data_IF_915705272953
#
_entry.id   IF_915705272953
#
_cell.length_a   1.000
_cell.length_b   1.000
_cell.length_c   1.000
_cell.angle_alpha   90.00
_cell.angle_beta   90.00
_cell.angle_gamma   90.00
#
_symmetry.space_group_name_H-M   'P 1'
#
loop_
_entity.id
_entity.type
_entity.pdbx_description
1 polymer ?
#
# COMPACT_ATOMS: atom_id res chain seq x y z
N UNK A 1 -5.83 -23.35 -3.74
CA UNK A 1 -5.77 -22.29 -3.05
C UNK A 1 -4.71 -21.71 -2.83
N UNK A 2 -3.65 -20.30 -3.40
CA UNK A 2 -2.65 -19.81 -4.00
C UNK A 2 -1.74 -20.20 -2.64
N UNK A 3 -0.37 -20.43 -2.34
CA UNK A 3 0.38 -20.27 -1.16
C UNK A 3 0.38 -19.47 -0.24
N UNK A 4 0.34 -18.02 -1.02
CA UNK A 4 0.08 -17.10 -0.06
C UNK A 4 -1.00 -16.33 0.72
N UNK A 5 -1.74 -17.15 0.39
CA UNK A 5 -3.29 -16.80 0.61
C UNK A 5 -3.36 -17.67 2.24
N UNK A 6 -2.92 -19.36 1.88
CA UNK A 6 -2.54 -19.89 3.04
C UNK A 6 -1.75 -19.03 3.91
N UNK A 7 -0.80 -18.78 3.91
CA UNK A 7 0.21 -17.54 4.79
C UNK A 7 -0.70 -16.45 5.59
N UNK A 8 -1.93 -15.90 4.75
CA UNK A 8 -2.42 -14.71 5.29
C UNK A 8 -3.64 -14.96 6.16
N UNK A 9 -4.07 -16.44 5.68
CA UNK A 9 -5.35 -16.95 6.38
C UNK A 9 -5.06 -16.83 7.99
N UNK A 10 -3.44 -17.60 7.45
CA UNK A 10 -2.78 -17.82 8.91
C UNK A 10 -2.21 -16.64 9.78
N UNK A 11 -1.94 -15.45 9.16
CA UNK A 11 -1.70 -14.13 10.17
C UNK A 11 -2.81 -13.10 10.28
N UNK A 12 -3.99 -13.88 9.73
CA UNK A 12 -5.33 -13.17 9.82
C UNK A 12 -5.77 -13.99 11.00
N UNK A 13 -5.57 -15.50 11.64
CA UNK A 13 -6.08 -15.84 12.80
C UNK A 13 -5.38 -15.84 14.00
N UNK A 14 -3.95 -15.13 13.86
CA UNK A 14 -3.56 -14.86 14.77
C UNK A 14 -3.41 -13.36 15.30
N UNK A 15 -3.59 -12.18 14.67
CA UNK A 15 -4.36 -11.00 14.78
C UNK A 15 -5.42 -11.14 15.86
N UNK A 16 -4.84 -10.72 17.07
CA UNK A 16 -5.51 -10.54 18.11
C UNK A 16 -6.44 -8.92 18.15
N UNK A 17 -6.38 -7.94 17.80
CA UNK A 17 -7.31 -7.29 17.73
C UNK A 17 -7.67 -7.09 16.02
N UNK A 18 -8.78 -7.53 16.03
CA UNK A 18 -9.33 -7.15 14.04
C UNK A 18 -9.71 -5.24 13.91
N UNK A 19 -10.52 -5.15 15.00
CA UNK A 19 -11.03 -3.84 15.46
C UNK A 19 -10.12 -2.84 13.91
N UNK A 20 -9.15 -2.97 14.58
CA UNK A 20 -8.06 -2.24 13.71
C UNK A 20 -8.10 -1.88 12.27
N UNK A 21 -8.83 -3.09 11.70
CA UNK A 21 -9.11 -3.49 10.22
C UNK A 21 -10.84 -3.08 9.68
N UNK A 22 -11.56 -2.66 10.98
CA UNK A 22 -12.86 -2.49 9.95
C UNK A 22 -13.03 -0.69 9.92
N UNK A 23 -11.93 -0.37 10.42
CA UNK A 23 -12.24 1.52 9.77
C UNK A 23 -11.24 1.15 7.92
N UNK A 24 -11.76 2.05 7.57
CA UNK A 24 -10.45 2.50 6.57
C UNK A 24 -8.96 2.95 6.61
N UNK A 25 -8.50 1.94 5.73
CA UNK A 25 -7.03 1.67 5.97
C UNK A 25 -6.62 2.53 4.76
N UNK A 26 -5.53 3.24 4.95
CA UNK A 26 -4.55 3.92 3.88
C UNK A 26 -3.31 2.88 4.62
N UNK A 27 -2.89 2.24 3.28
CA UNK A 27 -1.22 1.97 3.31
C UNK A 27 -0.16 2.70 2.79
N UNK A 28 0.35 2.87 3.46
CA UNK A 28 2.08 3.57 3.01
C UNK A 28 2.68 2.65 2.01
N UNK A 29 2.81 2.46 0.80
CA UNK A 29 3.85 2.00 0.01
C UNK A 29 4.50 2.44 -0.78
N UNK A 30 6.10 1.88 -0.47
CA UNK A 30 7.00 2.61 -1.40
C UNK A 30 7.33 1.79 -2.74
N UNK A 31 6.86 0.36 -2.70
CA UNK A 31 7.69 0.04 -3.91
C UNK A 31 8.53 -1.21 -3.24
N UNK A 32 8.86 -1.10 -2.29
CA UNK A 32 9.80 -2.14 -1.56
C UNK A 32 9.07 -3.65 -1.08
N UNK A 33 9.97 -4.55 -0.97
CA UNK A 33 9.65 -6.29 -0.83
C UNK A 33 8.64 -6.37 0.44
N UNK A 34 8.64 -5.30 1.50
CA UNK A 34 7.85 -5.09 2.88
C UNK A 34 6.28 -5.00 2.63
N UNK A 35 6.52 -3.30 2.03
CA UNK A 35 5.19 -2.48 1.57
C UNK A 35 4.42 -3.62 0.65
N UNK A 36 5.30 -4.43 -0.03
CA UNK A 36 4.52 -5.33 -1.04
C UNK A 36 3.86 -6.70 -0.52
N UNK A 37 4.61 -7.01 0.74
CA UNK A 37 4.30 -8.32 1.15
C UNK A 37 2.53 -7.51 1.78
N UNK A 38 2.60 -6.45 2.79
CA UNK A 38 1.87 -6.03 3.34
C UNK A 38 0.49 -5.65 2.21
N UNK A 39 0.94 -5.18 1.30
CA UNK A 39 -0.29 -4.74 0.14
C UNK A 39 -0.85 -6.27 0.18
N UNK A 40 -0.07 -6.73 -0.35
CA UNK A 40 -1.00 -8.48 -0.53
C UNK A 40 -1.49 -8.88 0.35
N UNK A 41 -0.97 -8.69 1.48
CA UNK A 41 -1.82 -8.98 2.73
C UNK A 41 -3.16 -8.45 2.90
N UNK A 42 -3.07 -6.75 3.04
CA UNK A 42 -4.33 -5.99 3.28
C UNK A 42 -5.31 -6.13 1.68
N UNK A 43 -4.98 -6.32 0.64
CA UNK A 43 -5.93 -6.29 -0.49
C UNK A 43 -6.37 -8.36 -0.25
N UNK A 44 -5.67 -9.05 -0.03
CA UNK A 44 -6.64 -10.30 0.56
C UNK A 44 -7.71 -10.22 1.47
N UNK A 45 -7.04 -9.24 2.58
CA UNK A 45 -8.26 -8.74 3.68
C UNK A 45 -9.82 -8.27 2.66
N UNK A 46 -9.22 -6.99 1.80
CA UNK A 46 -9.77 -6.29 1.11
C UNK A 46 -10.89 -7.59 0.34
N UNK A 47 -10.57 -8.27 -0.09
CA UNK A 47 -11.30 -9.18 -1.34
C UNK A 47 -12.18 -10.45 -0.32
N UNK A 48 -11.30 -10.80 0.51
CA UNK A 48 -12.63 -11.48 1.50
C UNK A 48 -13.41 -10.67 2.63
N UNK A 49 -13.67 -9.57 2.03
CA UNK A 49 -14.45 -8.68 3.22
C UNK A 49 -13.99 -8.73 4.60
N UNK A 50 -12.58 -8.65 4.82
CA UNK A 50 -11.89 -8.87 6.24
C UNK A 50 -11.97 -7.46 7.19
N UNK A 51 -12.00 -6.64 6.05
CA UNK A 51 -11.15 -5.29 6.47
C UNK A 51 -12.44 -3.61 5.91
N UNK A 52 -12.21 -3.23 6.41
CA UNK A 52 -13.12 -1.80 5.66
C UNK A 52 -11.91 -1.58 4.20
N UNK A 53 -12.68 -0.54 3.68
CA UNK A 53 -11.52 0.21 2.43
C UNK A 53 -10.61 0.04 2.55
N UNK A 54 -9.93 0.16 1.43
CA UNK A 54 -8.59 -0.08 1.31
C UNK A 54 -8.35 1.17 0.26
N UNK A 55 -7.42 2.04 0.87
CA UNK A 55 -6.79 3.34 -0.22
C UNK A 55 -5.21 2.99 -0.16
N UNK A 56 -4.11 3.20 -1.45
CA UNK A 56 -2.55 2.64 -0.96
C UNK A 56 -2.49 4.43 -1.03
N UNK A 57 -1.16 5.06 -1.23
CA UNK A 57 -0.41 5.97 -0.50
C UNK A 57 0.81 5.57 -0.53
N UNK A 58 1.28 6.12 -2.00
CA UNK A 58 3.10 6.32 -2.18
C UNK A 58 3.42 7.64 -2.15
N UNK A 59 4.60 8.37 -1.28
CA UNK A 59 5.24 9.35 -1.29
C UNK A 59 6.95 9.02 -2.41
N UNK A 60 6.59 9.68 -3.63
CA UNK A 60 7.88 9.77 -4.22
C UNK A 60 8.82 10.97 -3.21
N UNK A 61 9.69 10.66 -3.04
CA UNK A 61 10.78 11.70 -2.10
C UNK A 61 11.85 12.10 -3.13
N UNK A 62 12.02 12.14 -4.62
CA UNK A 62 12.41 12.40 -5.33
C UNK A 62 14.05 13.07 -5.27
N UNK A 63 14.26 12.09 -4.14
CA UNK A 63 15.67 11.98 -3.46
C UNK A 63 16.74 11.90 -5.07
N UNK A 64 16.39 10.83 -6.09
CA UNK A 64 16.84 10.44 -7.31
C UNK A 64 16.18 10.36 -8.60
N UNK A 65 16.28 10.29 -9.75
CA UNK A 65 15.20 9.87 -10.78
C UNK A 65 14.39 8.90 -10.28
N UNK A 66 13.12 9.26 -10.01
CA UNK A 66 12.15 8.23 -9.36
C UNK A 66 10.94 7.68 -10.66
N UNK A 67 11.28 8.42 -11.84
CA UNK A 67 10.22 8.85 -13.26
C UNK A 67 9.64 7.14 -13.15
N UNK A 68 10.69 6.35 -13.71
CA UNK A 68 10.44 4.87 -14.12
C UNK A 68 10.12 4.06 -12.81
N UNK A 69 10.58 4.17 -11.87
CA UNK A 69 10.05 3.50 -10.20
C UNK A 69 8.61 3.42 -9.80
N UNK A 70 8.37 5.52 -10.36
CA UNK A 70 6.91 5.96 -10.05
C UNK A 70 5.98 5.20 -11.10
N UNK A 71 6.42 5.03 -12.06
CA UNK A 71 5.15 4.77 -13.19
C UNK A 71 4.96 3.20 -13.41
N UNK A 72 5.87 2.56 -12.63
CA UNK A 72 6.27 0.68 -12.36
C UNK A 72 4.98 0.75 -11.03
N UNK A 73 5.26 1.21 -9.89
CA UNK A 73 4.23 1.47 -8.88
C UNK A 73 2.73 1.81 -9.30
N UNK A 74 2.58 2.98 -10.27
CA UNK A 74 1.19 2.91 -10.98
C UNK A 74 0.44 1.97 -11.74
N UNK A 75 1.56 1.37 -12.34
CA UNK A 75 1.27 0.52 -13.13
C UNK A 75 0.70 -0.53 -12.71
N UNK A 76 1.86 -1.38 -11.71
CA UNK A 76 1.17 -2.18 -10.32
C UNK A 76 -0.21 -2.48 -9.89
N UNK A 77 -0.27 -0.64 -8.59
CA UNK A 77 -1.60 -0.42 -7.99
C UNK A 77 -2.93 -0.56 -9.25
N UNK A 78 -2.15 0.20 -9.97
CA UNK A 78 -3.88 -0.20 -11.22
C UNK A 78 -4.11 -0.95 -11.43
N UNK A 79 -3.14 -2.24 -11.22
CA UNK A 79 -3.59 -3.71 -12.08
C UNK A 79 -4.21 -3.99 -11.17
N UNK A 80 -3.85 -4.06 -9.76
CA UNK A 80 -4.99 -4.57 -8.72
C UNK A 80 -6.31 -4.21 -8.29
N UNK A 81 -6.54 -3.37 -9.19
CA UNK A 81 -7.96 -2.43 -9.06
C UNK A 81 -8.19 -1.60 -7.59
N UNK A 82 -6.62 -1.11 -6.79
CA UNK A 82 -7.05 -0.60 -5.81
C UNK A 82 -7.01 1.40 -5.77
N UNK A 83 -7.86 1.45 -4.97
CA UNK A 83 -7.73 3.26 -4.81
C UNK A 83 -6.28 3.64 -4.57
N UNK A 84 -5.79 4.49 -4.68
CA UNK A 84 -3.84 4.89 -4.76
C UNK A 84 -4.05 6.63 -4.71
N UNK A 85 -3.54 6.86 -3.95
CA UNK A 85 -2.52 8.47 -4.19
C UNK A 85 -1.27 8.61 -4.30
N UNK A 86 -0.80 8.94 -5.45
CA UNK A 86 0.91 8.72 -5.55
C UNK A 86 1.51 10.76 -5.03
N UNK A 87 1.97 11.01 -4.19
CA UNK A 87 1.98 12.74 -4.16
C UNK A 87 3.42 12.08 -4.04
N UNK A 88 4.00 13.48 -4.89
CA UNK A 88 6.09 13.86 -4.75
C UNK A 88 5.87 15.14 -4.15
N UNK A 89 7.10 14.90 -3.20
CA UNK A 89 7.61 15.68 -2.26
C UNK A 89 8.07 16.67 -2.86
N UNK A 90 7.45 17.98 -2.74
CA UNK A 90 7.94 19.33 -3.14
C UNK A 90 8.82 19.91 -2.07
N UNK A 91 9.94 20.00 -2.18
CA UNK A 91 10.89 20.90 -1.17
C UNK A 91 10.06 22.36 -1.97
N UNK A 92 9.66 22.92 -0.57
CA UNK A 92 9.93 24.61 -0.30
C UNK A 92 11.23 25.15 -0.61
N UNK A 93 11.09 25.41 -2.02
CA UNK A 93 12.56 26.58 -2.25
C UNK A 93 12.13 27.57 -1.05
N UNK A 94 13.17 27.87 0.28
CA UNK A 94 12.89 28.50 1.11
C UNK A 94 12.96 29.75 0.63
N UNK A 95 11.72 30.00 0.93
CA UNK A 95 11.15 31.53 0.45
C UNK A 95 12.62 32.43 1.42
N UNK A 96 13.58 32.63 0.43
CA UNK A 96 14.44 33.90 1.08
C UNK A 96 13.18 35.18 1.78
N UNK A 97 13.69 35.24 2.83
CA UNK A 97 13.23 36.64 3.67
C UNK A 97 14.66 37.30 4.13
#
# INVERSE_FOLDING_TARGET
>A
MKIHEQIFSKIWSKISDKKIFQNPLLLSYSGGKDSTALLGFCKYLKDNRLCGNLSVFHMDHSIRDTTQEVREIKEFLNSLSLDFTIKKKTFPLSQNV
#
